data_IF_266937381485
#
_entry.id   IF_266937381485
#
_cell.length_a   1.000
_cell.length_b   1.000
_cell.length_c   1.000
_cell.angle_alpha   90.00
_cell.angle_beta   90.00
_cell.angle_gamma   90.00
#
_symmetry.space_group_name_H-M   'P 1'
#
loop_
_entity.id
_entity.type
_entity.pdbx_description
1 polymer ?
#
# COMPACT_ATOMS: atom_id res chain seq x y z
N UNK A 1 3.81 15.37 30.18
CA UNK A 1 2.45 15.69 29.87
C UNK A 1 2.68 16.64 28.61
N UNK A 2 2.38 16.05 27.10
CA UNK A 2 1.95 16.07 25.72
C UNK A 2 1.02 14.94 24.95
N UNK A 3 -0.33 15.32 25.51
CA UNK A 3 -1.28 14.79 24.84
C UNK A 3 -1.19 13.36 23.45
N UNK A 4 -2.09 12.19 23.22
CA UNK A 4 -2.38 11.45 22.67
C UNK A 4 -3.77 12.43 21.95
N UNK A 5 -3.01 12.34 20.13
CA UNK A 5 -4.21 12.82 19.34
C UNK A 5 -4.44 11.77 18.66
N UNK A 6 -5.60 11.78 18.34
CA UNK A 6 -6.51 11.06 17.57
C UNK A 6 -5.33 10.94 16.32
N UNK A 7 -5.33 9.26 16.03
CA UNK A 7 -5.95 8.56 14.82
C UNK A 7 -4.98 8.24 13.69
N UNK A 8 -4.03 9.33 13.57
CA UNK A 8 -2.43 9.08 12.27
C UNK A 8 -1.16 9.26 12.88
N UNK A 9 -0.35 8.47 12.77
CA UNK A 9 0.81 8.66 12.89
C UNK A 9 1.57 9.49 11.93
N UNK A 10 2.70 10.44 12.28
CA UNK A 10 3.32 11.82 11.38
C UNK A 10 3.81 10.76 10.21
N UNK A 11 3.61 11.56 9.33
CA UNK A 11 4.31 10.81 7.85
C UNK A 11 5.36 9.93 7.94
N UNK A 12 6.36 10.85 8.66
CA UNK A 12 7.64 9.77 8.91
C UNK A 12 7.82 8.70 9.44
N UNK A 13 7.01 8.58 10.82
CA UNK A 13 6.98 7.84 11.37
C UNK A 13 6.11 6.10 10.81
N UNK A 14 5.14 6.82 10.02
CA UNK A 14 4.53 6.16 8.77
C UNK A 14 5.05 5.38 7.65
N UNK A 15 6.06 6.36 7.21
CA UNK A 15 7.51 5.64 5.96
C UNK A 15 8.00 4.66 6.81
N UNK A 16 8.66 5.42 8.21
CA UNK A 16 9.69 4.31 8.74
C UNK A 16 8.80 2.70 9.45
N UNK A 17 7.45 2.58 9.15
CA UNK A 17 6.61 1.49 9.55
C UNK A 17 6.77 1.06 8.94
N UNK A 18 6.20 1.52 7.25
CA UNK A 18 6.25 0.67 6.27
C UNK A 18 7.57 -0.15 5.79
N UNK A 19 8.67 0.64 5.73
CA UNK A 19 9.77 0.11 5.25
C UNK A 19 10.53 -0.97 6.23
N UNK A 20 9.67 -1.23 8.02
CA UNK A 20 10.01 -2.65 8.07
C UNK A 20 9.99 -3.61 7.65
N UNK A 21 8.06 -3.33 7.37
CA UNK A 21 7.42 -4.82 6.78
C UNK A 21 7.90 -5.07 5.22
N UNK A 22 7.97 -6.15 5.45
CA UNK A 22 8.32 -7.26 4.19
C UNK A 22 6.82 -7.48 3.26
N UNK A 23 5.80 -7.39 4.01
CA UNK A 23 4.50 -7.32 3.09
C UNK A 23 3.20 -6.63 3.74
N UNK A 24 2.73 -5.97 3.28
CA UNK A 24 1.43 -4.99 3.39
C UNK A 24 0.85 -5.13 2.65
N UNK A 25 -0.84 -4.94 3.56
CA UNK A 25 -1.86 -5.34 2.93
C UNK A 25 -2.93 -3.74 2.86
N UNK A 26 -2.84 -3.71 1.65
CA UNK A 26 -4.03 -1.91 1.57
C UNK A 26 -5.48 -2.64 1.15
N UNK A 27 -6.26 -1.96 2.04
CA UNK A 27 -7.54 -2.12 1.64
C UNK A 27 -8.27 -0.45 1.55
N UNK A 28 -8.69 -0.56 0.59
CA UNK A 28 -9.06 1.11 0.01
C UNK A 28 -10.88 0.51 -0.36
N UNK A 29 -11.20 2.04 -1.18
CA UNK A 29 -12.54 1.98 -1.74
C UNK A 29 -12.56 1.34 -2.89
N UNK A 30 -13.66 0.50 -3.37
CA UNK A 30 -14.03 0.03 -4.75
C UNK A 30 -13.91 1.27 -5.72
N UNK A 31 -13.30 1.19 -7.31
CA UNK A 31 -13.23 2.44 -7.73
C UNK A 31 -12.54 3.28 -8.40
N UNK A 32 -11.41 3.29 -7.31
CA UNK A 32 -10.22 4.28 -7.18
C UNK A 32 -11.04 5.66 -7.06
N UNK A 33 -11.39 5.75 -5.48
CA UNK A 33 -12.33 7.20 -5.45
C UNK A 33 -11.03 8.14 -5.52
N UNK A 34 -11.37 9.78 -5.58
CA UNK A 34 -10.09 9.97 -6.00
C UNK A 34 -9.37 10.44 -4.60
N UNK A 35 -8.28 9.85 -4.46
CA UNK A 35 -7.81 9.62 -3.24
C UNK A 35 -7.30 10.94 -2.34
N UNK A 36 -7.59 10.97 -0.64
CA UNK A 36 -7.94 11.44 -0.12
C UNK A 36 -6.69 12.65 -0.11
N UNK A 37 -6.61 13.96 0.61
CA UNK A 37 -5.37 14.62 0.40
C UNK A 37 -4.83 14.72 1.17
N UNK A 38 -5.15 13.81 2.64
CA UNK A 38 -4.08 13.08 3.78
C UNK A 38 -2.60 13.40 3.57
N UNK A 39 -1.88 14.12 4.29
CA UNK A 39 -0.07 14.32 4.12
C UNK A 39 -0.41 12.45 4.15
N UNK A 40 -0.84 11.58 4.91
CA UNK A 40 -0.28 10.16 5.50
C UNK A 40 -0.67 9.29 4.29
N UNK A 41 -1.85 9.62 3.33
CA UNK A 41 -2.09 9.14 2.59
C UNK A 41 -0.91 9.19 1.17
N UNK A 42 -0.74 10.28 0.90
CA UNK A 42 0.53 10.29 -0.63
C UNK A 42 1.83 9.71 0.22
N UNK A 43 1.97 9.67 1.76
CA UNK A 43 2.85 8.81 2.00
C UNK A 43 2.93 7.72 2.08
N UNK A 44 1.72 7.15 1.92
CA UNK A 44 1.28 5.49 1.76
C UNK A 44 1.88 4.82 0.31
N UNK A 45 1.47 5.77 -0.27
CA UNK A 45 1.17 5.45 -2.01
C UNK A 45 2.51 5.71 -2.43
N UNK A 46 3.35 6.68 -1.78
CA UNK A 46 4.90 7.30 -2.64
C UNK A 46 5.66 5.62 -2.20
N UNK A 47 5.59 5.55 -0.62
CA UNK A 47 6.01 3.88 -0.18
C UNK A 47 5.73 2.61 -0.63
N UNK A 48 4.67 2.81 -1.03
CA UNK A 48 4.12 1.37 -1.75
C UNK A 48 4.64 1.54 -3.35
N UNK A 49 4.88 2.50 -4.23
CA UNK A 49 4.92 2.64 -5.14
C UNK A 49 6.65 2.63 -5.31
N UNK A 50 7.46 2.94 -4.82
CA UNK A 50 9.00 2.78 -4.64
C UNK A 50 9.27 1.19 -4.41
N UNK A 51 8.53 0.87 -3.42
CA UNK A 51 9.30 0.06 -2.44
C UNK A 51 8.72 -1.33 -2.62
N UNK A 52 7.54 -1.72 -3.09
CA UNK A 52 6.77 -2.80 -3.32
C UNK A 52 6.25 -3.03 -4.45
N UNK A 53 6.24 -4.41 -4.65
CA UNK A 53 5.79 -4.93 -5.91
C UNK A 53 3.46 -5.21 -5.37
N UNK A 54 2.90 -4.92 -6.49
CA UNK A 54 1.62 -5.57 -6.38
C UNK A 54 1.41 -6.96 -6.58
N UNK A 55 1.14 -8.00 -5.59
CA UNK A 55 1.28 -9.46 -6.15
C UNK A 55 0.21 -9.84 -6.23
N UNK A 56 -1.29 -8.61 -5.76
CA UNK A 56 -2.57 -9.78 -5.93
C UNK A 56 -3.28 -8.79 -5.59
N UNK A 57 -4.61 -8.63 -6.15
CA UNK A 57 -5.92 -7.83 -5.69
C UNK A 57 -7.12 -8.82 -5.54
N UNK A 58 -7.97 -8.67 -4.54
CA UNK A 58 -8.74 -9.18 -4.59
C UNK A 58 -10.09 -8.15 -4.18
N UNK A 59 -11.14 -8.15 -4.51
CA UNK A 59 -12.69 -7.27 -4.23
C UNK A 59 -13.92 -7.70 -3.38
N UNK A 60 -13.45 -8.34 -2.42
CA UNK A 60 -14.44 -8.49 -1.25
C UNK A 60 -15.00 -7.84 -0.92
N UNK A 61 -17.12 -7.72 -1.12
CA UNK A 61 -17.99 -7.30 -0.83
C UNK A 61 -17.91 -5.36 -0.82
N UNK A 62 -17.28 -5.10 -2.09
CA UNK A 62 -17.28 -3.75 -2.51
C UNK A 62 -15.89 -3.30 -1.55
N UNK A 63 -14.70 -3.89 -1.52
CA UNK A 63 -13.37 -3.24 -0.49
C UNK A 63 -12.63 -3.69 -1.65
N UNK A 64 -11.79 -2.57 -1.77
CA UNK A 64 -10.35 -3.13 -3.08
C UNK A 64 -9.18 -3.44 -1.91
N UNK A 65 -8.98 -4.70 -1.99
CA UNK A 65 -7.61 -5.39 -0.93
C UNK A 65 -6.55 -5.90 -1.85
N UNK A 66 -5.77 -4.78 -1.95
CA UNK A 66 -4.24 -5.20 -2.94
C UNK A 66 -2.97 -5.61 -1.89
N UNK A 67 -2.75 -6.81 -1.30
CA UNK A 67 -1.33 -7.27 -1.48
C UNK A 67 0.04 -6.72 -2.37
N UNK A 68 0.79 -6.57 -1.57
CA UNK A 68 2.37 -5.68 -1.60
C UNK A 68 3.09 -6.70 -0.81
N UNK A 69 4.42 -6.90 -1.54
CA UNK A 69 5.51 -7.26 -0.89
C UNK A 69 6.80 -6.53 -1.56
N UNK A 70 7.64 -6.50 -0.56
CA UNK A 70 8.84 -5.94 -0.89
C UNK A 70 9.57 -6.21 -2.17
N UNK A 71 10.12 -5.27 -2.78
CA UNK A 71 10.79 -5.58 -4.26
C UNK A 71 12.13 -6.11 -4.50
N UNK A 72 12.96 -6.43 -2.81
CA UNK A 72 14.22 -6.67 -2.26
C UNK A 72 13.83 -8.20 -2.14
N UNK A 73 12.58 -8.83 -1.72
CA UNK A 73 11.94 -10.14 -1.08
C UNK A 73 11.17 -10.90 -2.84
N UNK A 74 10.54 -9.90 -3.55
CA UNK A 74 9.58 -10.43 -4.78
C UNK A 74 10.41 -11.57 -5.42
N UNK A 75 11.37 -10.83 -5.67
CA UNK A 75 12.88 -11.77 -6.66
C UNK A 75 12.50 -12.94 -6.61
N UNK A 76 12.73 -13.88 -5.38
CA UNK A 76 12.57 -14.77 -4.72
C UNK A 76 11.26 -15.69 -4.47
N UNK A 77 10.23 -14.78 -5.10
CA UNK A 77 9.04 -15.26 -4.46
C UNK A 77 7.97 -15.40 -5.34
N UNK A 78 8.60 -15.43 -6.75
CA UNK A 78 7.43 -15.03 -8.33
C UNK A 78 6.70 -15.88 -8.46
N UNK A 79 6.63 -17.12 -7.52
CA UNK A 79 5.70 -18.43 -7.78
C UNK A 79 4.10 -18.04 -6.44
N UNK A 80 4.70 -17.27 -5.69
CA UNK A 80 3.43 -16.80 -4.66
C UNK A 80 3.17 -15.36 -4.79
N UNK A 81 3.65 -14.60 -5.65
CA UNK A 81 3.13 -13.08 -6.25
C UNK A 81 2.99 -13.79 -7.52
N UNK A 82 1.34 -14.24 -8.05
CA UNK A 82 1.78 -14.05 -9.66
C UNK A 82 1.00 -13.02 -9.80
N UNK A 83 1.69 -11.71 -10.60
CA UNK A 83 1.63 -10.81 -11.06
C UNK A 83 0.34 -9.93 -11.40
N UNK A 84 -0.05 -9.10 -10.40
CA UNK A 84 -1.03 -8.67 -10.49
C UNK A 84 -1.53 -8.07 -11.85
N UNK A 85 -2.62 -8.15 -12.57
CA UNK A 85 -3.06 -7.89 -13.67
C UNK A 85 -2.44 -6.00 -13.78
N UNK A 86 -1.42 -5.46 -14.48
CA UNK A 86 -0.90 -4.37 -14.64
C UNK A 86 -1.82 -3.15 -14.65
N UNK A 87 -1.74 -1.92 -14.01
CA UNK A 87 -2.71 -0.80 -13.82
C UNK A 87 -2.87 -0.62 -15.39
N UNK A 88 -4.43 -0.52 -15.52
CA UNK A 88 -4.63 0.15 -16.74
C UNK A 88 -3.58 1.62 -16.67
N UNK A 89 -3.00 1.26 -18.34
CA UNK A 89 -2.09 2.76 -18.97
C UNK A 89 -2.81 3.53 -19.03
N UNK A 90 -2.35 4.83 -18.10
CA UNK A 90 -3.06 6.12 -18.20
C UNK A 90 -2.81 7.15 -19.40
N UNK A 91 -4.31 7.17 -20.11
CA UNK A 91 -4.10 7.71 -21.56
C UNK A 91 -3.39 8.47 -21.70
#
# INVERSE_FOLDING_TARGET
MGSAGTGEVPPRQLRDRMLRERRIIAVGDPGGAPADAVPGEAVKREVLDRHFRACGELLPRGARVVVYVRDDDARDDDARCPAAPSPPARP
#
